data_IF_598255244629
#
_entry.id   IF_598255244629
#
_cell.length_a   1.000
_cell.length_b   1.000
_cell.length_c   1.000
_cell.angle_alpha   90.00
_cell.angle_beta   90.00
_cell.angle_gamma   90.00
#
_symmetry.space_group_name_H-M   'P 1'
#
loop_
_entity.id
_entity.type
_entity.pdbx_description
1 polymer ?
#
# COMPACT_ATOMS: atom_id res chain seq x y z
N UNK A 1 18.82 17.42 10.92
CA UNK A 1 17.65 17.92 10.44
C UNK A 1 18.13 18.34 9.23
N UNK A 2 18.59 18.91 8.63
CA UNK A 2 18.95 19.16 7.22
C UNK A 2 19.10 18.10 6.51
N UNK A 3 19.28 16.89 6.60
CA UNK A 3 19.53 15.20 5.55
C UNK A 3 18.26 15.08 5.44
N UNK A 4 17.42 15.11 6.84
CA UNK A 4 16.02 14.74 6.53
C UNK A 4 15.07 15.62 5.58
N UNK A 5 15.38 16.99 5.69
CA UNK A 5 14.47 17.92 4.79
C UNK A 5 14.89 18.09 3.71
N UNK A 6 16.24 17.57 3.61
CA UNK A 6 16.33 16.88 1.73
C UNK A 6 15.73 15.58 1.20
N UNK A 7 15.69 14.75 2.03
CA UNK A 7 15.06 13.46 2.11
C UNK A 7 13.81 14.09 1.69
N UNK A 8 13.00 14.92 2.14
CA UNK A 8 11.55 15.33 2.63
C UNK A 8 11.75 15.68 0.73
N UNK A 9 12.31 16.88 1.06
CA UNK A 9 12.14 17.39 -0.36
C UNK A 9 12.02 17.01 -1.78
N UNK A 10 12.97 15.79 -1.56
CA UNK A 10 13.32 14.60 -2.79
C UNK A 10 11.82 14.12 -2.76
N UNK A 11 11.47 13.43 -1.51
CA UNK A 11 10.29 12.82 -1.50
C UNK A 11 8.92 13.70 -2.42
N UNK A 12 8.93 15.25 -1.83
CA UNK A 12 7.80 15.82 -2.28
C UNK A 12 7.50 16.46 -3.70
N UNK A 13 9.08 15.97 -4.28
CA UNK A 13 9.29 16.28 -6.14
C UNK A 13 8.80 15.12 -6.56
N UNK A 14 9.28 13.97 -6.07
CA UNK A 14 8.77 12.50 -6.87
C UNK A 14 7.12 12.12 -6.39
N UNK A 15 6.79 12.42 -5.65
CA UNK A 15 4.91 12.62 -5.37
C UNK A 15 4.59 13.66 -6.69
N UNK A 16 5.04 14.31 -6.90
CA UNK A 16 4.30 15.42 -7.77
C UNK A 16 4.73 15.01 -9.48
N UNK A 17 5.90 14.39 -9.37
CA UNK A 17 6.54 13.77 -11.08
C UNK A 17 5.74 12.42 -10.67
N UNK A 18 5.08 11.30 -9.62
CA UNK A 18 4.39 10.48 -10.13
C UNK A 18 2.99 10.59 -10.09
N UNK A 19 2.40 11.53 -9.70
CA UNK A 19 1.04 12.24 -9.29
C UNK A 19 1.08 12.71 -11.16
N UNK A 20 1.72 13.82 -11.53
CA UNK A 20 1.81 14.01 -13.23
C UNK A 20 1.91 12.87 -13.79
N UNK A 21 2.48 11.98 -14.06
CA UNK A 21 2.92 10.42 -14.36
C UNK A 21 1.86 9.86 -14.87
N UNK A 22 0.56 9.83 -13.74
CA UNK A 22 -0.81 9.15 -14.01
C UNK A 22 -1.21 10.03 -14.14
N UNK A 23 -1.49 11.79 -13.83
CA UNK A 23 -2.52 12.41 -14.42
C UNK A 23 -2.41 13.08 -15.98
N UNK A 24 -1.00 13.42 -15.88
CA UNK A 24 -0.92 14.39 -17.09
C UNK A 24 -0.82 13.28 -18.43
N UNK A 25 -0.26 12.32 -18.53
CA UNK A 25 -0.18 11.14 -19.43
C UNK A 25 -1.38 10.57 -19.40
N UNK A 26 -3.06 11.11 -18.83
CA UNK A 26 -3.86 9.87 -19.34
C UNK A 26 -5.08 10.92 -18.51
N UNK A 27 -5.65 11.89 -18.94
CA UNK A 27 -6.60 12.18 -18.71
C UNK A 27 -7.66 11.16 -19.69
N UNK A 28 -8.50 10.41 -19.61
CA UNK A 28 -9.71 9.57 -20.78
C UNK A 28 -8.63 8.57 -20.75
N UNK A 29 -9.35 7.67 -21.22
CA UNK A 29 -9.26 6.22 -21.68
C UNK A 29 -8.57 5.98 -22.84
N UNK A 30 -7.23 6.24 -22.84
CA UNK A 30 -6.53 6.30 -24.77
C UNK A 30 -5.89 4.92 -23.99
N UNK A 31 -6.50 4.21 -24.97
CA UNK A 31 -6.05 2.79 -25.20
C UNK A 31 -4.54 2.29 -25.63
N UNK A 32 -3.42 1.65 -24.59
CA UNK A 32 -2.84 0.65 -25.11
C UNK A 32 -1.45 1.87 -24.46
N UNK A 33 -0.96 2.32 -23.57
CA UNK A 33 0.25 2.39 -22.91
C UNK A 33 1.13 1.40 -23.49
N UNK A 34 2.28 1.90 -24.14
CA UNK A 34 3.60 0.64 -24.59
C UNK A 34 4.29 -0.04 -23.09
N UNK A 35 4.73 -0.85 -23.61
CA UNK A 35 5.26 -2.22 -22.57
C UNK A 35 6.99 -0.64 -21.76
N UNK A 36 7.46 0.37 -22.11
CA UNK A 36 8.14 1.01 -21.51
C UNK A 36 7.88 1.98 -21.73
N UNK A 37 6.62 2.52 -21.39
CA UNK A 37 5.95 3.41 -20.47
C UNK A 37 5.22 3.07 -19.17
N UNK A 38 5.01 1.66 -18.92
CA UNK A 38 4.19 0.67 -17.93
C UNK A 38 5.78 0.76 -17.22
N UNK A 39 6.61 -0.05 -17.71
CA UNK A 39 8.35 0.02 -16.86
C UNK A 39 8.14 1.36 -16.29
N UNK A 40 8.41 2.52 -17.13
CA UNK A 40 8.82 3.90 -16.57
C UNK A 40 8.19 4.06 -15.40
N UNK A 41 6.84 4.54 -15.34
CA UNK A 41 5.93 4.47 -14.75
C UNK A 41 5.90 3.59 -13.18
N UNK A 42 5.89 2.56 -13.25
CA UNK A 42 6.17 1.32 -12.21
C UNK A 42 7.64 1.30 -11.46
N UNK A 43 8.63 1.85 -12.29
CA UNK A 43 10.01 1.95 -11.54
C UNK A 43 10.07 3.45 -10.96
N UNK A 44 9.12 4.95 -11.54
CA UNK A 44 9.78 5.98 -10.78
C UNK A 44 8.32 5.15 -9.57
N UNK A 45 7.62 4.61 -9.43
CA UNK A 45 6.84 4.42 -8.06
C UNK A 45 7.76 3.16 -7.21
N UNK A 46 8.49 2.88 -7.79
CA UNK A 46 9.59 1.76 -6.98
C UNK A 46 10.60 2.88 -6.33
N UNK A 47 10.74 3.95 -7.06
CA UNK A 47 11.49 5.12 -6.20
C UNK A 47 11.02 6.09 -5.13
N UNK A 48 10.15 6.19 -5.55
CA UNK A 48 8.64 6.78 -4.87
C UNK A 48 9.22 5.91 -3.13
N UNK A 49 8.92 4.81 -3.61
CA UNK A 49 8.80 4.05 -1.74
C UNK A 49 9.37 4.28 -1.49
N UNK A 50 10.73 3.72 -2.06
CA UNK A 50 12.23 4.03 -1.28
C UNK A 50 12.71 5.64 -0.65
N UNK A 51 12.16 6.38 -1.28
CA UNK A 51 12.21 7.31 -0.56
C UNK A 51 11.26 7.94 0.37
N UNK A 52 9.89 6.94 0.13
CA UNK A 52 9.31 7.00 1.64
C UNK A 52 10.05 6.28 2.76
N UNK A 53 10.56 4.92 2.82
CA UNK A 53 11.24 4.46 3.07
C UNK A 53 12.40 4.58 4.11
N UNK A 54 13.06 5.75 3.14
CA UNK A 54 14.36 6.20 3.61
C UNK A 54 14.16 7.54 4.88
N UNK A 55 13.02 8.19 4.16
CA UNK A 55 12.37 9.54 5.21
C UNK A 55 11.94 8.46 6.66
N UNK A 56 11.13 7.69 6.90
CA UNK A 56 10.48 6.71 7.41
C UNK A 56 11.59 6.73 8.18
N UNK A 57 12.53 5.64 8.44
CA UNK A 57 13.42 4.53 9.05
C UNK A 57 14.70 5.90 9.40
N UNK A 58 14.95 7.22 8.40
CA UNK A 58 15.97 8.11 9.26
C UNK A 58 14.88 8.81 10.17
N UNK A 59 13.28 9.33 10.30
CA UNK A 59 13.13 9.83 11.38
C UNK A 59 12.34 8.77 12.42
N UNK A 60 12.56 7.98 12.11
CA UNK A 60 11.67 6.49 12.91
C UNK A 60 13.10 5.72 13.96
N UNK A 61 14.16 5.81 13.26
CA UNK A 61 15.34 5.40 14.14
C UNK A 61 15.92 5.59 15.59
N UNK A 62 16.40 4.84 16.30
CA UNK A 62 16.32 4.78 17.49
C UNK A 62 17.23 5.89 18.14
N UNK A 63 18.22 6.61 17.67
CA UNK A 63 18.63 7.90 17.82
C UNK A 63 18.49 9.05 17.48
N UNK A 64 17.48 8.84 16.67
CA UNK A 64 16.51 9.81 16.10
C UNK A 64 15.96 11.03 17.35
N UNK A 65 16.16 12.26 17.51
CA UNK A 65 15.49 13.07 18.68
C UNK A 65 13.91 12.94 18.36
N UNK A 66 13.32 13.07 19.71
CA UNK A 66 11.86 13.80 19.62
C UNK A 66 10.84 14.14 18.48
N UNK A 67 11.50 15.06 18.58
CA UNK A 67 10.98 16.34 17.87
C UNK A 67 11.13 15.86 15.65
N UNK A 68 12.20 15.15 15.63
CA UNK A 68 12.51 14.36 14.51
C UNK A 68 11.84 12.98 14.08
N UNK A 69 11.29 12.31 15.22
CA UNK A 69 10.56 11.61 15.00
C UNK A 69 8.81 11.78 14.72
N UNK A 70 8.63 12.99 15.58
CA UNK A 70 7.12 13.65 15.48
C UNK A 70 6.89 13.85 14.36
N UNK A 71 7.70 14.38 12.57
CA UNK A 71 8.00 14.58 11.90
C UNK A 71 6.90 13.72 11.09
N UNK A 72 7.06 12.00 10.63
CA UNK A 72 6.22 11.21 10.27
C UNK A 72 4.68 11.44 10.63
N UNK A 73 4.59 11.54 11.70
CA UNK A 73 3.28 11.74 11.69
C UNK A 73 2.90 13.66 11.32
N UNK A 74 3.57 14.08 11.51
CA UNK A 74 3.36 15.80 11.02
C UNK A 74 3.05 15.95 9.95
N UNK A 75 4.17 15.16 9.32
CA UNK A 75 3.75 15.01 7.66
C UNK A 75 2.76 13.76 7.19
N UNK A 76 1.88 13.16 7.78
CA UNK A 76 1.38 12.06 7.47
C UNK A 76 1.78 11.29 7.05
N UNK A 77 2.86 10.95 6.98
CA UNK A 77 3.73 10.12 6.05
C UNK A 77 3.37 8.59 5.92
N UNK A 78 2.44 7.96 6.63
CA UNK A 78 1.82 6.60 6.29
C UNK A 78 0.86 6.34 5.44
N UNK A 79 -0.15 7.98 5.54
CA UNK A 79 -0.95 8.07 4.83
C UNK A 79 -0.75 8.49 3.50
N UNK A 80 0.14 9.19 3.16
CA UNK A 80 0.68 9.97 2.02
C UNK A 80 1.45 8.64 1.25
N UNK A 81 2.28 8.07 1.43
CA UNK A 81 3.08 6.88 1.17
C UNK A 81 1.75 6.03 0.53
N UNK A 82 0.63 5.41 1.42
CA UNK A 82 -0.77 4.75 0.79
C UNK A 82 -0.84 5.61 -0.53
N UNK A 83 -1.47 6.98 -0.01
CA UNK A 83 -2.39 7.37 -0.98
C UNK A 83 -1.86 7.37 -2.59
N UNK A 84 -0.64 8.53 -2.40
CA UNK A 84 0.55 8.98 -2.96
C UNK A 84 1.45 8.02 -3.93
N UNK A 85 2.20 7.10 -3.21
CA UNK A 85 3.12 5.83 -3.43
C UNK A 85 2.57 4.63 -4.17
N UNK A 86 1.60 4.06 -3.56
CA UNK A 86 0.23 3.09 -3.79
C UNK A 86 -0.76 2.99 -4.25
N UNK A 87 -1.58 3.38 -3.69
CA UNK A 87 -3.24 3.53 -4.35
C UNK A 87 -3.30 3.77 -5.54
N UNK A 88 -2.55 5.48 -5.80
CA UNK A 88 -2.81 6.04 -7.18
C UNK A 88 -2.23 5.43 -8.55
N UNK A 89 -0.92 4.50 -8.30
CA UNK A 89 -0.78 3.14 -9.34
C UNK A 89 -1.40 2.43 -9.48
N UNK A 90 -1.86 1.23 -8.40
CA UNK A 90 -3.09 0.21 -8.20
C UNK A 90 -4.35 0.58 -9.12
N UNK A 91 -4.88 1.97 -8.72
CA UNK A 91 -6.15 1.95 -9.47
C UNK A 91 -5.97 2.35 -10.66
N UNK A 92 -4.64 2.96 -11.03
CA UNK A 92 -4.34 2.92 -12.74
C UNK A 92 -4.04 2.04 -13.28
N UNK A 93 -3.10 0.92 -13.04
CA UNK A 93 -2.90 -0.46 -13.21
C UNK A 93 -4.33 -1.61 -13.39
N UNK A 94 -4.98 -1.22 -12.28
CA UNK A 94 -6.19 -1.83 -12.02
C UNK A 94 -7.27 -1.51 -13.19
N UNK A 95 -7.05 -0.17 -13.83
CA UNK A 95 -8.09 0.20 -14.90
C UNK A 95 -7.82 -0.30 -15.78
N UNK A 96 -6.29 -0.63 -16.13
CA UNK A 96 -5.86 -1.33 -17.66
C UNK A 96 -5.43 -2.66 -17.43
N UNK A 97 -6.55 -3.49 -16.85
CA UNK A 97 -6.31 -5.25 -17.08
C UNK A 97 -7.17 -5.39 -17.94
N UNK A 98 -6.56 -6.39 -18.76
CA UNK A 98 -5.58 -7.51 -18.58
C UNK A 98 -3.75 -7.11 -18.81
N UNK A 99 -3.87 -6.27 -19.34
CA UNK A 99 -2.35 -5.61 -20.08
C UNK A 99 -1.58 -4.96 -18.86
N UNK A 100 -2.22 -4.93 -17.88
CA UNK A 100 -1.09 -4.30 -16.90
C UNK A 100 -0.87 -5.48 -16.05
N UNK A 101 -1.62 -6.64 -16.01
CA UNK A 101 -1.65 -7.24 -14.87
C UNK A 101 -0.23 -7.57 -14.30
N UNK A 102 1.09 -8.02 -15.28
CA UNK A 102 2.15 -8.54 -14.60
C UNK A 102 3.26 -7.28 -13.92
N UNK A 103 2.64 -5.98 -13.96
CA UNK A 103 3.42 -4.63 -13.59
C UNK A 103 3.09 -4.73 -12.41
N UNK A 104 1.05 -4.79 -11.82
CA UNK A 104 0.91 -4.88 -10.91
C UNK A 104 1.10 -5.80 -10.21
N UNK A 105 1.61 -7.40 -10.35
CA UNK A 105 1.98 -8.08 -9.72
C UNK A 105 3.30 -7.76 -9.31
N UNK A 106 4.50 -7.42 -9.71
CA UNK A 106 5.41 -6.93 -9.39
C UNK A 106 5.71 -5.91 -8.81
N UNK A 107 4.09 -4.38 -8.59
CA UNK A 107 4.62 -3.72 -8.26
C UNK A 107 4.06 -4.14 -6.13
N UNK A 108 2.99 -5.06 -6.34
CA UNK A 108 2.46 -5.66 -5.23
C UNK A 108 3.46 -6.35 -4.36
N UNK A 109 3.94 -7.16 -5.13
CA UNK A 109 4.98 -7.62 -4.63
C UNK A 109 5.88 -7.22 -4.19
N UNK A 110 6.52 -5.69 -4.74
CA UNK A 110 7.82 -4.93 -3.79
C UNK A 110 6.72 -4.16 -2.68
N UNK A 111 5.75 -3.45 -2.93
CA UNK A 111 4.81 -2.84 -2.00
C UNK A 111 5.13 -3.55 -1.17
N UNK A 112 4.65 -5.04 -0.80
CA UNK A 112 4.40 -5.62 0.36
C UNK A 112 5.87 -6.24 1.50
N UNK A 113 7.06 -5.74 0.51
CA UNK A 113 8.37 -5.75 1.17
C UNK A 113 8.61 -4.30 1.45
N UNK A 114 8.32 -3.57 1.05
CA UNK A 114 8.60 -2.72 1.78
C UNK A 114 7.51 -2.42 2.76
N UNK A 115 6.59 -2.65 3.13
CA UNK A 115 5.74 -2.12 4.01
C UNK A 115 5.99 -3.42 5.45
N UNK A 116 6.71 -4.97 4.82
CA UNK A 116 7.66 -5.73 6.04
C UNK A 116 8.81 -4.99 6.76
N UNK A 117 9.18 -4.14 6.03
CA UNK A 117 10.12 -3.48 6.40
C UNK A 117 10.42 -2.49 7.48
N UNK A 118 8.70 -1.68 6.98
CA UNK A 118 8.35 -0.44 7.99
C UNK A 118 7.77 -0.99 9.16
N UNK A 119 6.91 -2.44 9.11
CA UNK A 119 6.98 -3.00 10.24
C UNK A 119 8.11 -3.12 11.37
N UNK A 120 9.12 -3.31 10.78
CA UNK A 120 10.16 -3.17 12.13
C UNK A 120 11.06 -2.44 12.36
N UNK A 121 11.15 -1.44 11.18
CA UNK A 121 11.93 0.03 11.02
C UNK A 121 10.98 0.68 12.00
N UNK A 122 9.61 1.07 11.15
CA UNK A 122 9.25 2.35 12.13
C UNK A 122 7.47 1.55 12.80
N UNK A 123 7.53 0.53 14.32
CA UNK A 123 6.86 0.06 14.53
C UNK A 123 5.53 0.93 15.55
N UNK A 124 6.00 1.80 15.50
CA UNK A 124 4.68 2.88 15.88
C UNK A 124 3.67 2.90 14.82
N UNK A 125 3.90 2.71 13.61
CA UNK A 125 2.38 2.62 12.81
C UNK A 125 2.46 1.84 12.04
N UNK A 126 2.72 0.26 13.06
CA UNK A 126 2.68 -1.25 12.73
C UNK A 126 1.37 -1.08 12.38
N UNK A 127 0.01 -0.97 13.18
CA UNK A 127 -1.31 -1.20 12.87
C UNK A 127 -1.88 -0.66 11.55
N UNK A 128 -1.33 0.15 10.96
CA UNK A 128 -1.97 1.10 9.92
C UNK A 128 -0.68 0.56 8.49
N UNK A 129 0.93 -0.20 8.91
CA UNK A 129 1.36 -0.97 7.91
C UNK A 129 0.56 -2.31 7.50
N UNK A 130 0.17 -3.03 8.51
CA UNK A 130 -0.86 -4.05 8.81
C UNK A 130 -2.68 -4.02 7.97
N UNK A 131 -2.80 -2.98 7.83
CA UNK A 131 -3.53 -2.18 6.69
C UNK A 131 -3.34 -2.53 5.82
N UNK A 132 -2.21 -1.52 4.97
CA UNK A 132 -1.75 -1.41 3.48
C UNK A 132 -1.66 -2.82 3.47
N UNK A 133 -0.64 -3.60 3.65
CA UNK A 133 -0.51 -5.22 3.67
C UNK A 133 -1.89 -5.85 3.48
N UNK A 134 -2.61 -6.07 3.92
CA UNK A 134 -4.14 -6.01 4.27
C UNK A 134 -4.83 -6.00 2.64
N UNK A 135 -4.83 -4.67 2.22
CA UNK A 135 -5.27 -3.89 1.32
C UNK A 135 -4.18 -4.80 0.15
N UNK A 136 -3.43 -4.43 -0.07
CA UNK A 136 -2.11 -4.84 -1.39
C UNK A 136 -3.06 -6.67 -1.23
N UNK A 137 -3.35 -7.22 0.01
CA UNK A 137 -3.25 -8.50 -0.45
C UNK A 137 -4.77 -8.89 -0.95
N UNK A 138 -5.68 -7.94 -1.05
CA UNK A 138 -6.95 -7.66 -1.72
C UNK A 138 -7.01 -7.93 -3.20
N UNK A 139 -6.46 -6.72 -3.43
CA UNK A 139 -5.74 -6.35 -4.60
C UNK A 139 -5.32 -8.31 -5.72
N UNK A 140 -4.27 -9.04 -4.73
CA UNK A 140 -4.04 -10.24 -5.30
C UNK A 140 -4.33 -11.06 -5.03
N UNK A 141 -5.59 -11.13 -4.22
CA UNK A 141 -6.81 -12.20 -4.00
C UNK A 141 -7.32 -11.81 -5.59
N UNK A 142 -8.08 -10.55 -5.82
CA UNK A 142 -8.04 -10.39 -6.39
C UNK A 142 -7.67 -10.94 -8.12
N UNK A 143 -6.55 -10.68 -8.37
CA UNK A 143 -5.60 -10.82 -9.58
C UNK A 143 -5.72 -12.54 -9.95
N UNK A 144 -5.76 -13.88 -9.07
CA UNK A 144 -5.39 -15.04 -8.78
C UNK A 144 -6.64 -15.85 -8.86
N UNK A 145 -8.01 -14.96 -9.75
CA UNK A 145 -8.80 -15.37 -9.70
C UNK A 145 -8.85 -17.36 -10.19
N UNK A 146 -7.95 -17.73 -11.42
CA UNK A 146 -7.82 -18.76 -11.83
C UNK A 146 -6.79 -19.65 -11.21
N UNK A 147 -6.36 -19.38 -10.05
CA UNK A 147 -5.01 -20.22 -9.48
C UNK A 147 -5.59 -20.17 -7.97
N UNK A 148 -6.55 -21.41 -7.77
CA UNK A 148 -7.16 -21.69 -6.70
C UNK A 148 -5.80 -21.35 -5.12
N UNK A 149 -4.79 -22.20 -5.42
CA UNK A 149 -3.54 -22.06 -4.74
C UNK A 149 -3.04 -21.03 -4.11
N UNK A 150 -2.79 -20.30 -4.96
CA UNK A 150 -2.26 -18.58 -4.72
C UNK A 150 -3.54 -18.03 -4.32
N UNK A 151 -4.24 -17.99 -4.72
CA UNK A 151 -5.78 -16.82 -4.08
C UNK A 151 -5.74 -17.99 -2.78
N UNK A 152 -5.85 -19.18 -2.26
CA UNK A 152 -5.90 -19.52 -0.76
C UNK A 152 -4.65 -19.23 -0.11
N UNK A 153 -3.51 -18.97 -0.35
CA UNK A 153 -2.37 -18.82 0.34
C UNK A 153 -2.49 -17.22 0.41
N UNK A 154 -2.49 -16.30 -0.28
CA UNK A 154 -3.33 -14.58 -0.54
C UNK A 154 -4.16 -14.57 0.71
N UNK A 155 -5.36 -15.19 0.76
CA UNK A 155 -6.48 -14.86 1.66
C UNK A 155 -5.98 -15.61 3.02
N UNK A 156 -5.35 -16.47 3.29
CA UNK A 156 -4.40 -16.17 4.63
C UNK A 156 -3.87 -15.81 4.83
N UNK A 157 -2.48 -15.11 4.10
CA UNK A 157 -1.97 -14.38 4.50
C UNK A 157 -2.38 -12.72 4.91
N UNK A 158 -3.38 -12.36 4.13
CA UNK A 158 -4.26 -11.21 4.08
C UNK A 158 -5.10 -10.90 5.39
N UNK A 159 -5.54 -12.38 6.09
CA UNK A 159 -6.52 -12.49 6.81
C UNK A 159 -5.74 -12.15 8.09
N UNK A 160 -4.30 -12.67 8.28
CA UNK A 160 -3.31 -12.43 9.28
C UNK A 160 -2.94 -10.83 9.38
N UNK A 161 -2.92 -10.33 8.39
CA UNK A 161 -2.71 -8.54 8.23
C UNK A 161 -4.14 -8.06 8.90
N UNK A 162 -4.97 -7.86 8.20
CA UNK A 162 -6.17 -7.48 9.09
C UNK A 162 -6.18 -8.16 10.58
N UNK A 163 -6.29 -9.15 10.63
CA UNK A 163 -6.87 -9.90 12.03
C UNK A 163 -5.60 -9.33 12.99
N UNK A 164 -3.86 -8.77 13.05
CA UNK A 164 -3.43 -8.41 13.80
C UNK A 164 -4.16 -6.67 13.62
N UNK A 165 -4.17 -5.79 12.48
CA UNK A 165 -4.60 -4.48 12.55
C UNK A 165 -5.83 -4.22 13.81
N UNK A 166 -6.86 -5.68 13.75
CA UNK A 166 -8.33 -5.00 14.14
C UNK A 166 -7.69 -5.69 15.61
N UNK A 167 -7.09 -6.31 15.77
CA UNK A 167 -6.53 -6.43 17.21
C UNK A 167 -6.38 -5.16 18.25
N UNK A 168 -5.53 -4.49 17.39
CA UNK A 168 -4.58 -3.40 17.53
C UNK A 168 -5.85 -2.01 17.67
N UNK A 169 -6.54 -2.16 16.59
CA UNK A 169 -7.97 -1.01 16.44
C UNK A 169 -8.99 -1.64 16.25
N UNK A 170 -9.35 -1.83 17.54
CA UNK A 170 -10.64 -2.77 17.26
C UNK A 170 -12.14 -1.68 17.00
N UNK A 171 -12.31 -0.42 16.85
CA UNK A 171 -13.13 0.22 16.41
C UNK A 171 -12.87 0.82 15.13
N UNK A 172 -11.77 0.15 14.36
CA UNK A 172 -11.67 0.42 12.89
C UNK A 172 -12.49 -0.73 11.84
N UNK A 173 -14.24 0.25 12.02
CA UNK A 173 -14.65 -0.53 10.80
C UNK A 173 -14.26 -1.59 9.45
N UNK A 174 -13.26 -0.35 8.82
CA UNK A 174 -12.81 -1.11 7.34
C UNK A 174 -12.20 -2.11 7.72
N UNK A 175 -11.25 -2.37 8.82
CA UNK A 175 -10.65 -3.32 8.49
C UNK A 175 -11.21 -4.97 8.76
N UNK A 176 -12.69 -4.76 9.10
CA UNK A 176 -13.60 -6.00 9.73
C UNK A 176 -13.76 -5.82 8.09
N UNK A 177 -14.20 -4.85 7.10
CA UNK A 177 -14.87 -5.08 5.49
C UNK A 177 -14.08 -5.65 5.03
N UNK A 178 -12.88 -5.67 5.16
CA UNK A 178 -11.52 -6.21 4.18
C UNK A 178 -11.32 -8.05 4.95
N UNK A 179 -11.70 -8.14 5.94
CA UNK A 179 -11.97 -9.66 6.26
C UNK A 179 -13.12 -10.26 6.19
N UNK A 180 -14.18 -9.49 5.71
CA UNK A 180 -15.58 -9.83 5.18
C UNK A 180 -14.76 -10.40 3.52
N UNK A 181 -13.93 -9.69 3.32
CA UNK A 181 -13.60 -9.62 1.72
C UNK A 181 -13.02 -10.93 1.34
N UNK A 182 -12.27 -11.28 2.97
CA UNK A 182 -11.40 -12.51 2.65
C UNK A 182 -11.82 -13.58 2.95
N UNK A 183 -13.21 -13.82 3.53
CA UNK A 183 -14.24 -14.60 3.92
C UNK A 183 -15.52 -15.24 3.34
N UNK A 184 -15.28 -14.68 1.76
CA UNK A 184 -16.20 -15.03 0.53
C UNK A 184 -16.82 -16.36 0.53
N UNK A 185 -16.01 -16.85 1.09
CA UNK A 185 -16.18 -18.59 0.98
C UNK A 185 -16.91 -19.73 1.97
N UNK A 186 -16.78 -18.28 3.05
CA UNK A 186 -17.86 -19.11 4.43
C UNK A 186 -18.23 -17.68 4.66
N UNK A 187 -20.08 -17.95 4.13
CA UNK A 187 -21.08 -16.94 4.40
C UNK A 187 -21.34 -16.28 5.77
N UNK A 188 -21.30 -17.46 6.77
CA UNK A 188 -21.54 -17.18 8.21
C UNK A 188 -20.53 -16.32 8.91
N UNK A 189 -19.24 -16.67 8.29
CA UNK A 189 -18.16 -16.00 8.99
C UNK A 189 -17.93 -14.58 8.01
N UNK A 190 -18.38 -14.40 6.62
CA UNK A 190 -18.31 -13.10 5.92
C UNK A 190 -19.90 -12.24 6.62
N UNK A 191 -20.78 -12.57 6.78
CA UNK A 191 -21.99 -11.77 7.52
C UNK A 191 -21.74 -11.23 9.29
N UNK A 192 -20.67 -12.21 9.93
CA UNK A 192 -20.28 -11.93 11.30
C UNK A 192 -19.16 -10.55 10.94
N UNK A 193 -17.96 -10.54 9.90
CA UNK A 193 -17.39 -9.68 10.02
C UNK A 193 -17.97 -8.34 8.86
N UNK A 194 -19.03 -8.10 8.07
CA UNK A 194 -19.42 -7.29 7.91
C UNK A 194 -20.51 -6.55 8.99
N UNK A 195 -21.23 -7.45 9.72
CA UNK A 195 -21.76 -6.78 10.85
C UNK A 195 -20.85 -5.92 12.14
N UNK A 196 -19.85 -7.08 12.24
CA UNK A 196 -18.91 -5.92 12.49
C UNK A 196 -18.25 -4.20 12.55
N UNK A 197 -18.31 -5.11 11.18
CA UNK A 197 -17.89 -2.98 10.08
C UNK A 197 -18.45 -2.21 10.36
N UNK A 198 -19.79 -2.53 10.45
CA UNK A 198 -20.96 -1.78 10.67
C UNK A 198 -20.98 -0.87 12.14
N UNK A 199 -20.42 -1.63 13.38
CA UNK A 199 -20.50 -1.18 14.79
C UNK A 199 -19.65 -0.38 15.22
#
# INVERSE_FOLDING_TARGET
>A
IDEVQAIHARLVAEENECYKDITTKHSTPDPMLGHEQWEDIVARHYTLLCEYYDFLTTTQDYSASPKLRELASKYAMPARLWEKGIRSLLKRLNSCLPESRDYMCTFIDFACFIMVLLCQMAPDFEDVWNEHLGDLGVYRIAMEEDHFENRRAWTSTTRQWYSKASHRSPSIGRLYHGLATCAKANTLEQLFFYTKSLC
#
